data_IF_416675219685
#
_entry.id   IF_416675219685
#
_cell.length_a   1.000
_cell.length_b   1.000
_cell.length_c   1.000
_cell.angle_alpha   90.00
_cell.angle_beta   90.00
_cell.angle_gamma   90.00
#
_symmetry.space_group_name_H-M   'P 1'
#
loop_
_entity.id
_entity.type
_entity.pdbx_description
1 polymer ?
#
# COMPACT_ATOMS: atom_id res chain seq x y z
N UNK A 1 -11.27 -13.81 1.44
CA UNK A 1 -9.78 -13.03 1.42
C UNK A 1 -9.26 -13.54 2.13
N UNK A 2 -8.98 -13.19 3.44
CA UNK A 2 -7.68 -13.69 4.19
C UNK A 2 -7.26 -14.99 4.18
N UNK A 3 -8.27 -16.11 4.08
CA UNK A 3 -7.56 -17.82 3.93
C UNK A 3 -7.39 -17.86 2.56
N UNK A 4 -7.71 -17.35 1.34
CA UNK A 4 -7.39 -17.16 0.20
C UNK A 4 -5.71 -16.98 0.01
N UNK A 5 -5.20 -15.58 0.64
CA UNK A 5 -4.08 -14.95 0.38
C UNK A 5 -2.80 -16.12 1.59
N UNK A 6 -3.45 -16.18 2.69
CA UNK A 6 -3.05 -17.50 3.24
C UNK A 6 -2.56 -18.80 2.30
N UNK A 7 -3.20 -19.41 1.60
CA UNK A 7 -3.25 -20.23 0.49
C UNK A 7 -2.01 -20.06 -0.17
N UNK A 8 -1.94 -18.95 -1.05
CA UNK A 8 -1.43 -18.30 -2.12
C UNK A 8 0.38 -17.98 -1.21
N UNK A 9 0.42 -17.43 -0.03
CA UNK A 9 1.54 -17.25 0.26
C UNK A 9 2.14 -19.23 0.60
N UNK A 10 1.61 -19.98 1.27
CA UNK A 10 1.89 -21.22 1.19
C UNK A 10 2.53 -22.12 -0.13
N UNK A 11 1.79 -21.42 -1.24
CA UNK A 11 2.16 -22.05 -2.61
C UNK A 11 2.97 -21.51 -3.28
N UNK A 12 3.58 -20.20 -2.68
CA UNK A 12 4.31 -19.56 -3.81
C UNK A 12 5.57 -18.96 -2.65
N UNK A 13 5.47 -19.30 -1.51
CA UNK A 13 6.50 -19.11 -0.64
C UNK A 13 6.45 -17.45 -0.15
N UNK A 14 6.15 -16.81 -0.62
CA UNK A 14 5.78 -15.21 -0.51
C UNK A 14 5.47 -15.09 0.76
N UNK A 15 6.18 -14.01 1.44
CA UNK A 15 5.73 -13.02 2.79
C UNK A 15 4.95 -12.36 2.40
N UNK A 16 3.81 -12.40 2.42
CA UNK A 16 2.29 -11.78 2.33
C UNK A 16 2.20 -10.65 3.82
N UNK A 17 1.77 -9.58 3.48
CA UNK A 17 0.58 -8.90 4.85
C UNK A 17 -0.38 -8.59 4.13
N UNK A 18 -1.53 -8.99 5.11
CA UNK A 18 -3.10 -9.14 5.13
C UNK A 18 -3.24 -7.35 5.22
N UNK A 19 -3.96 -6.42 4.01
CA UNK A 19 -4.41 -5.44 3.94
C UNK A 19 -5.75 -4.99 3.64
N UNK A 20 -6.19 -4.65 5.22
CA UNK A 20 -7.31 -3.78 4.47
C UNK A 20 -8.02 -2.93 5.70
N UNK A 21 -8.28 -1.57 4.59
CA UNK A 21 -9.02 -0.60 5.40
C UNK A 21 -10.45 -0.74 6.35
N UNK A 22 -10.12 -0.02 7.53
CA UNK A 22 -11.33 0.34 8.46
C UNK A 22 -12.02 0.88 8.34
N UNK A 23 -11.64 2.15 7.51
CA UNK A 23 -12.33 3.27 7.07
C UNK A 23 -11.57 3.67 5.21
N UNK A 24 -12.47 3.92 4.49
CA UNK A 24 -12.16 4.70 3.30
C UNK A 24 -12.24 6.15 3.00
N UNK A 25 -11.39 6.84 4.10
CA UNK A 25 -11.34 8.33 4.61
C UNK A 25 -11.52 9.49 3.28
N UNK A 26 -10.96 8.62 2.38
CA UNK A 26 -11.19 10.00 1.21
C UNK A 26 -11.61 9.82 0.11
N UNK A 27 -12.79 8.90 -0.01
CA UNK A 27 -13.98 9.28 -0.98
C UNK A 27 -14.45 10.28 -1.79
N UNK A 28 -13.60 9.90 -3.37
CA UNK A 28 -14.84 11.42 -3.92
C UNK A 28 -15.98 11.57 -3.67
N UNK A 29 -17.11 11.46 -3.68
CA UNK A 29 -18.57 10.78 -3.18
C UNK A 29 -18.41 10.54 -1.69
N UNK A 30 -19.82 11.43 -1.03
CA UNK A 30 -20.10 11.69 0.42
C UNK A 30 -20.48 10.46 0.49
N UNK A 31 -21.61 9.95 -0.84
CA UNK A 31 -22.51 8.39 -0.33
C UNK A 31 -21.72 7.13 -1.00
N UNK A 32 -20.23 7.41 -1.19
CA UNK A 32 -19.77 5.96 -1.26
C UNK A 32 -19.41 5.33 0.11
N UNK A 33 -19.20 3.67 -0.14
CA UNK A 33 -19.60 3.35 0.97
C UNK A 33 -17.70 3.63 1.95
N UNK A 34 -17.78 3.55 2.94
CA UNK A 34 -16.95 4.31 4.15
C UNK A 34 -15.65 3.20 4.85
N UNK A 35 -16.78 2.18 4.79
CA UNK A 35 -16.31 0.77 5.68
C UNK A 35 -17.24 0.77 7.24
N UNK A 36 -16.34 0.12 7.99
CA UNK A 36 -16.92 -0.47 9.42
C UNK A 36 -16.73 0.68 10.56
N UNK A 37 -15.64 1.25 10.32
CA UNK A 37 -14.77 2.04 11.21
C UNK A 37 -13.83 1.92 12.28
N UNK A 38 -12.94 2.51 13.14
CA UNK A 38 -12.12 2.15 13.69
C UNK A 38 -11.93 0.77 14.91
N UNK A 39 -13.00 0.97 15.55
CA UNK A 39 -13.27 -0.34 16.22
C UNK A 39 -13.95 -1.96 16.20
N UNK A 40 -15.03 -1.41 15.10
CA UNK A 40 -15.36 -2.64 14.18
C UNK A 40 -14.18 -3.54 13.54
N UNK A 41 -13.82 -2.14 12.42
CA UNK A 41 -12.75 -2.89 11.83
C UNK A 41 -11.16 -3.44 12.33
N UNK A 42 -11.48 -2.75 13.45
CA UNK A 42 -10.16 -3.75 13.90
C UNK A 42 -10.05 -5.06 14.85
N UNK A 43 -11.73 -5.50 15.11
CA UNK A 43 -11.83 -6.85 15.81
C UNK A 43 -12.19 -7.51 14.71
N UNK A 44 -12.35 -7.56 13.18
CA UNK A 44 -12.51 -7.90 12.01
C UNK A 44 -11.00 -8.11 12.11
N UNK A 45 -10.09 -7.51 11.78
CA UNK A 45 -8.50 -7.91 11.60
C UNK A 45 -7.93 -8.95 12.49
N UNK A 46 -8.01 -8.35 13.35
CA UNK A 46 -7.98 -9.12 14.52
C UNK A 46 -8.32 -11.07 14.41
N UNK A 47 -10.03 -10.89 13.80
CA UNK A 47 -10.45 -12.25 13.84
C UNK A 47 -9.54 -12.52 12.72
N UNK A 48 -9.29 -12.16 11.63
CA UNK A 48 -8.62 -12.19 10.39
C UNK A 48 -7.14 -12.41 10.59
N UNK A 49 -6.46 -12.36 11.61
CA UNK A 49 -5.20 -12.59 11.64
C UNK A 49 -5.47 -14.01 12.70
N UNK A 50 -6.13 -14.21 13.91
CA UNK A 50 -6.73 -15.49 14.77
C UNK A 50 -6.84 -16.60 13.42
N UNK A 51 -7.66 -16.18 12.52
CA UNK A 51 -7.81 -17.09 11.27
C UNK A 51 -6.43 -17.46 10.15
N UNK A 52 -5.66 -16.75 9.88
CA UNK A 52 -4.59 -16.76 8.96
C UNK A 52 -3.28 -17.09 9.40
N UNK A 53 -3.07 -16.20 10.44
CA UNK A 53 -1.67 -16.28 10.97
C UNK A 53 -1.14 -15.21 10.05
N UNK A 54 -1.56 -14.41 9.14
CA UNK A 54 -0.91 -13.11 8.41
C UNK A 54 -0.57 -11.82 9.33
N UNK A 55 0.25 -11.33 9.28
CA UNK A 55 0.38 -10.17 9.31
C UNK A 55 -0.54 -8.95 9.03
N UNK A 56 -0.86 -7.98 9.78
CA UNK A 56 -1.66 -7.07 9.48
C UNK A 56 -1.47 -6.01 9.05
N UNK A 57 -1.65 -4.98 8.14
CA UNK A 57 -1.38 -3.70 7.79
C UNK A 57 -2.72 -2.79 7.01
N UNK A 58 -3.50 -2.06 8.10
CA UNK A 58 -3.91 -0.55 7.64
C UNK A 58 -3.68 0.36 7.94
N UNK A 59 -5.17 1.36 7.02
CA UNK A 59 -4.33 2.77 6.96
C UNK A 59 -4.38 3.56 8.32
N UNK A 60 -4.18 4.35 8.62
CA UNK A 60 -4.34 5.49 9.85
C UNK A 60 -4.86 6.95 9.50
N UNK A 61 -5.92 7.45 9.71
CA UNK A 61 -5.93 8.62 9.06
C UNK A 61 -5.64 10.13 9.70
N UNK A 62 -5.86 9.68 11.33
CA UNK A 62 -5.72 10.74 12.09
C UNK A 62 -4.96 10.75 13.48
N UNK A 63 -4.36 11.44 13.96
CA UNK A 63 -3.21 10.82 15.05
C UNK A 63 -3.71 10.12 16.50
N UNK A 64 -5.32 10.45 16.79
CA UNK A 64 -5.70 9.54 17.82
C UNK A 64 -6.05 7.91 17.56
N UNK A 65 -5.90 7.75 16.13
CA UNK A 65 -6.07 6.07 15.80
C UNK A 65 -5.19 5.32 15.96
N UNK A 66 -3.36 5.80 15.96
CA UNK A 66 -2.86 5.73 15.97
C UNK A 66 -2.24 4.29 17.08
N UNK A 67 -2.47 4.88 18.08
CA UNK A 67 -2.31 3.43 19.28
C UNK A 67 -3.66 2.61 19.29
N UNK A 68 -4.54 3.15 19.10
CA UNK A 68 -6.15 2.06 19.10
C UNK A 68 -5.51 0.96 17.91
N UNK A 69 -5.10 1.41 16.75
CA UNK A 69 -4.66 0.47 15.80
C UNK A 69 -3.67 -0.17 15.81
N UNK A 70 -2.56 0.35 16.51
CA UNK A 70 -1.09 -0.48 16.97
C UNK A 70 -0.94 -1.62 17.66
N UNK A 71 -2.58 -1.76 18.59
CA UNK A 71 -2.49 -2.89 19.12
C UNK A 71 -2.93 -4.17 18.00
N UNK A 72 -3.63 -3.92 17.36
CA UNK A 72 -4.07 -5.10 16.57
C UNK A 72 -2.83 -5.38 15.18
N UNK A 73 -2.71 -3.99 14.53
CA UNK A 73 -2.07 -4.32 13.57
C UNK A 73 -0.48 -4.16 13.39
N UNK A 74 0.51 -5.24 13.09
CA UNK A 74 1.96 -5.12 12.34
C UNK A 74 2.55 -4.32 12.00
N UNK A 75 1.63 -3.37 11.15
CA UNK A 75 2.34 -2.38 10.19
C UNK A 75 1.08 -1.54 10.18
N UNK A 76 1.41 -0.17 10.53
CA UNK A 76 0.35 1.05 10.17
C UNK A 76 1.09 1.51 8.76
N UNK A 77 -0.40 2.02 7.86
CA UNK A 77 -0.37 2.55 6.99
C UNK A 77 -0.33 4.20 6.42
N UNK A 78 0.63 4.70 6.31
CA UNK A 78 0.20 6.67 6.15
C UNK A 78 -0.47 6.43 4.81
N UNK A 79 -1.52 7.23 4.45
CA UNK A 79 -1.92 7.09 3.23
C UNK A 79 -1.51 8.30 2.40
N UNK A 80 -1.10 8.50 1.07
CA UNK A 80 -0.73 9.41 -0.02
C UNK A 80 -1.01 10.83 0.64
N UNK A 81 -2.71 10.77 0.57
CA UNK A 81 -2.95 12.11 0.92
C UNK A 81 -2.42 12.85 1.78
N UNK A 82 -2.06 12.44 3.00
CA UNK A 82 -1.68 12.39 4.64
C UNK A 82 0.24 12.10 4.65
N UNK A 83 0.87 12.21 3.54
CA UNK A 83 2.23 11.66 4.47
C UNK A 83 2.96 13.32 4.00
N UNK A 84 2.69 13.97 4.19
CA UNK A 84 3.18 15.54 4.91
C UNK A 84 2.26 15.80 5.98
N UNK A 85 0.93 15.08 6.64
CA UNK A 85 0.90 15.62 8.07
C UNK A 85 2.11 15.57 9.13
N UNK A 86 2.32 16.34 9.63
CA UNK A 86 3.27 16.03 10.47
C UNK A 86 2.49 15.10 12.22
N UNK A 87 1.45 15.75 12.67
CA UNK A 87 0.88 15.44 13.52
C UNK A 87 0.60 13.79 13.62
N UNK A 88 -0.05 13.11 12.19
CA UNK A 88 -0.05 12.19 12.15
C UNK A 88 1.29 11.22 12.01
N UNK A 89 1.87 11.29 11.23
CA UNK A 89 3.74 10.77 11.23
C UNK A 89 4.04 10.56 12.69
N UNK A 90 4.31 11.61 13.25
CA UNK A 90 4.46 11.58 14.82
C UNK A 90 3.70 10.75 15.68
N UNK A 91 2.75 10.42 15.58
CA UNK A 91 1.76 9.81 16.40
C UNK A 91 1.88 8.30 15.77
N UNK A 92 1.92 7.96 14.54
CA UNK A 92 2.51 6.56 14.22
C UNK A 92 3.74 6.46 14.66
N UNK A 93 4.63 7.27 14.29
CA UNK A 93 6.11 7.31 14.71
C UNK A 93 6.55 6.53 16.42
N UNK A 94 5.79 7.30 16.84
CA UNK A 94 5.63 6.59 18.50
C UNK A 94 5.11 5.97 18.80
N UNK A 95 4.21 4.72 18.47
CA UNK A 95 3.50 3.28 18.38
C UNK A 95 4.74 3.07 18.31
N UNK A 96 5.94 2.91 17.76
CA UNK A 96 7.12 1.87 17.82
C UNK A 96 6.56 0.55 16.52
N UNK A 97 5.66 0.90 16.31
CA UNK A 97 5.57 0.00 14.82
C UNK A 97 6.46 0.23 13.31
N UNK A 98 6.28 -0.72 13.08
CA UNK A 98 7.03 -0.44 11.43
C UNK A 98 5.69 0.56 10.68
N UNK A 99 6.25 1.38 9.77
CA UNK A 99 5.45 2.02 9.35
C UNK A 99 5.42 1.62 7.44
N UNK A 100 4.44 1.89 6.67
CA UNK A 100 4.39 2.31 5.21
C UNK A 100 4.36 3.11 4.56
N UNK A 101 4.52 3.89 4.59
CA UNK A 101 4.18 5.25 4.28
C UNK A 101 4.38 5.73 2.27
N UNK A 102 3.19 5.95 2.30
CA UNK A 102 2.74 6.25 0.33
C UNK A 102 3.27 7.72 0.25
N UNK A 103 4.04 7.53 -0.48
CA UNK A 103 4.65 8.96 -1.16
C UNK A 103 3.24 10.17 -1.85
N UNK A 104 3.29 10.79 -1.76
CA UNK A 104 1.72 11.79 -2.14
C UNK A 104 2.11 12.20 -3.50
N UNK A 105 1.18 12.01 -4.39
CA UNK A 105 1.06 12.13 -5.99
C UNK A 105 2.09 13.35 -6.33
N UNK A 106 1.96 14.74 -5.07
CA UNK A 106 2.74 15.79 -5.28
C UNK A 106 3.97 15.79 -4.81
N UNK A 107 4.27 15.13 -4.16
CA UNK A 107 5.86 14.76 -3.76
C UNK A 107 7.05 14.14 -5.11
N UNK A 108 7.72 14.59 -4.89
CA UNK A 108 9.02 14.42 -5.62
C UNK A 108 9.37 12.88 -4.56
N UNK A 109 10.51 12.30 -5.10
CA UNK A 109 10.77 11.24 -4.28
C UNK A 109 11.61 11.60 -3.39
N UNK A 110 12.88 12.48 -3.70
CA UNK A 110 13.60 12.93 -2.78
C UNK A 110 13.07 13.84 -1.45
N UNK A 111 11.61 14.32 -1.52
CA UNK A 111 10.94 15.01 -0.57
C UNK A 111 10.44 13.95 0.80
N UNK A 112 10.59 12.63 0.03
CA UNK A 112 10.36 11.64 1.36
C UNK A 112 11.24 11.71 2.33
N UNK A 113 12.24 12.06 1.83
CA UNK A 113 13.30 13.00 3.13
C UNK A 113 13.17 13.10 4.32
N UNK A 114 12.19 14.36 3.86
CA UNK A 114 11.77 14.93 4.77
C UNK A 114 10.53 14.25 5.75
N UNK A 115 10.12 13.36 5.45
CA UNK A 115 8.66 12.06 5.72
C UNK A 115 9.94 11.56 7.07
N UNK A 116 10.96 10.88 6.30
CA UNK A 116 11.48 10.03 6.80
C UNK A 116 12.02 10.51 8.22
N UNK A 117 12.47 11.44 8.28
CA UNK A 117 13.29 12.55 9.63
C UNK A 117 12.31 13.15 10.47
N UNK A 118 11.08 13.17 10.23
CA UNK A 118 9.95 13.40 11.04
C UNK A 118 9.30 12.32 12.17
N UNK A 119 9.52 10.92 11.04
CA UNK A 119 9.83 9.83 11.95
C UNK A 119 11.05 8.77 12.92
N UNK A 120 12.12 9.75 12.38
CA UNK A 120 13.46 9.23 13.17
C UNK A 120 13.56 10.19 14.03
N UNK A 121 12.67 11.66 14.32
CA UNK A 121 12.71 12.32 15.12
C UNK A 121 12.22 11.74 16.51
N UNK A 122 11.15 10.98 16.36
CA UNK A 122 10.34 10.44 17.58
C UNK A 122 11.26 8.71 17.83
N UNK A 123 12.46 8.64 17.26
CA UNK A 123 13.13 6.87 17.43
C UNK A 123 12.49 5.95 16.85
N UNK A 124 11.64 6.38 15.49
CA UNK A 124 11.46 5.22 14.96
C UNK A 124 12.18 5.22 13.75
N UNK A 125 13.03 3.88 13.09
CA UNK A 125 13.69 3.72 12.13
C UNK A 125 13.02 2.55 11.56
N UNK A 126 11.87 2.10 11.89
CA UNK A 126 11.26 0.50 11.04
C UNK A 126 9.88 1.30 10.05
N UNK A 127 10.76 1.71 8.91
CA UNK A 127 9.72 2.22 7.95
C UNK A 127 10.23 1.83 6.45
N UNK A 128 9.03 1.64 6.10
CA UNK A 128 8.90 1.57 4.24
C UNK A 128 8.81 2.47 3.73
N UNK A 129 9.01 2.93 2.42
CA UNK A 129 8.75 4.12 1.47
C UNK A 129 7.77 3.49 0.25
N UNK A 130 6.90 3.94 -0.12
CA UNK A 130 5.62 3.37 -0.93
C UNK A 130 5.15 4.34 -2.19
N UNK A 131 6.14 3.95 -3.10
CA UNK A 131 5.64 4.44 -4.84
C UNK A 131 4.49 4.33 -5.06
N UNK A 132 3.22 5.23 -5.42
CA UNK A 132 2.12 5.21 -5.82
C UNK A 132 1.85 5.98 -7.20
N UNK A 133 2.65 6.30 -7.84
CA UNK A 133 2.74 7.33 -9.01
C UNK A 133 2.73 8.97 -8.55
N UNK A 134 2.79 9.37 -9.21
CA UNK A 134 2.74 10.85 -9.45
C UNK A 134 1.56 11.63 -10.62
N UNK A 135 1.35 12.93 -9.94
CA UNK A 135 0.15 13.36 -10.74
C UNK A 135 0.97 13.84 -12.21
N UNK A 136 0.37 13.48 -12.98
CA UNK A 136 0.72 14.07 -14.44
C UNK A 136 -0.72 14.68 -15.44
N UNK A 137 -0.36 16.07 -15.56
CA UNK A 137 -1.48 16.92 -16.05
C UNK A 137 -2.76 16.62 -15.00
N UNK A 138 -4.11 16.56 -15.53
CA UNK A 138 -5.07 16.23 -15.07
C UNK A 138 -5.57 14.58 -14.95
N UNK A 139 -6.23 14.50 -14.28
CA UNK A 139 -6.84 12.48 -13.74
C UNK A 139 -5.91 11.45 -14.50
N UNK A 140 -4.28 11.82 -14.58
CA UNK A 140 -3.64 10.42 -14.57
C UNK A 140 -2.50 10.76 -13.93
N UNK A 141 -2.04 9.52 -13.55
CA UNK A 141 -0.94 9.19 -12.84
C UNK A 141 0.32 8.60 -13.67
N UNK A 142 1.41 8.81 -13.55
CA UNK A 142 2.96 8.58 -13.90
C UNK A 142 3.55 7.43 -12.83
N UNK A 143 4.09 6.40 -12.81
CA UNK A 143 5.61 5.97 -12.52
C UNK A 143 6.99 6.23 -13.24
N UNK A 144 7.44 7.05 -12.44
CA UNK A 144 8.99 7.17 -12.83
C UNK A 144 9.70 5.93 -12.43
N UNK A 145 10.33 5.31 -13.13
CA UNK A 145 11.23 4.30 -12.61
C UNK A 145 12.27 4.01 -12.19
N UNK A 146 12.68 5.47 -12.00
CA UNK A 146 14.00 6.26 -11.03
C UNK A 146 13.63 6.59 -10.15
N UNK A 147 12.22 6.52 -9.66
CA UNK A 147 12.25 7.30 -8.19
C UNK A 147 12.17 5.76 -7.28
N UNK A 148 12.17 4.37 -7.82
CA UNK A 148 12.67 3.09 -6.73
C UNK A 148 13.73 3.88 -5.89
N UNK A 149 15.02 4.00 -7.14
CA UNK A 149 16.46 4.49 -6.94
C UNK A 149 16.31 5.40 -5.78
N UNK A 150 16.11 6.36 -6.56
CA UNK A 150 16.00 7.98 -5.44
C UNK A 150 15.30 7.59 -4.12
N UNK A 151 14.23 6.94 -3.89
CA UNK A 151 13.74 6.73 -2.91
C UNK A 151 14.40 5.69 -2.22
N UNK A 152 15.21 4.66 -2.84
CA UNK A 152 16.26 3.81 -1.89
C UNK A 152 17.53 4.41 -1.18
N UNK A 153 17.96 5.24 -2.16
CA UNK A 153 18.94 6.26 -1.64
C UNK A 153 19.13 6.66 -0.13
N UNK A 154 17.68 6.76 0.85
CA UNK A 154 17.17 7.26 1.96
C UNK A 154 17.34 6.38 2.79
N UNK A 155 17.82 4.80 2.12
CA UNK A 155 17.97 3.74 3.20
C UNK A 155 17.18 2.86 3.88
N UNK A 156 15.88 2.90 2.76
CA UNK A 156 14.51 1.91 3.60
C UNK A 156 14.17 1.27 2.62
N UNK A 157 14.14 -0.10 2.88
CA UNK A 157 12.75 -0.55 1.84
C UNK A 157 11.55 0.23 1.08
N UNK A 158 12.37 0.01 -0.15
CA UNK A 158 10.95 0.50 -1.30
C UNK A 158 9.53 -1.00 -1.29
N UNK A 159 8.91 -0.21 -1.27
CA UNK A 159 7.49 -0.81 -1.39
C UNK A 159 6.77 -0.27 -2.87
N UNK A 160 5.83 -0.56 -4.12
CA UNK A 160 5.85 -0.31 -4.93
C UNK A 160 3.77 -0.81 -5.07
N UNK A 161 3.21 0.55 -4.87
CA UNK A 161 1.70 -0.04 -4.86
C UNK A 161 1.46 0.47 -6.51
N UNK A 162 1.64 -1.02 -7.06
CA UNK A 162 0.71 -0.90 -8.22
C UNK A 162 -0.76 -0.83 -8.64
N UNK A 163 -1.25 -1.15 -7.82
CA UNK A 163 -2.90 -0.97 -7.60
C UNK A 163 -3.38 0.16 -8.07
N UNK A 164 -2.95 1.46 -7.00
CA UNK A 164 -3.11 2.72 -6.98
C UNK A 164 -2.07 3.55 -8.11
N UNK A 165 -1.25 3.31 -8.23
CA UNK A 165 -0.53 4.04 -9.53
C UNK A 165 -1.08 4.09 -11.10
N UNK A 166 -1.69 3.01 -11.41
CA UNK A 166 -3.05 2.78 -12.06
C UNK A 166 -4.65 3.66 -12.04
N UNK A 167 -4.94 4.34 -10.86
CA UNK A 167 -6.06 4.97 -10.69
C UNK A 167 -5.69 6.12 -11.86
N UNK A 168 -7.02 6.55 -12.41
CA UNK A 168 -7.65 7.54 -13.12
C UNK A 168 -8.31 8.48 -12.29
N UNK A 169 -7.57 9.55 -11.21
CA UNK A 169 -8.57 10.43 -10.47
C UNK A 169 -8.60 11.20 -10.43
N UNK A 170 -10.44 11.13 -10.23
CA UNK A 170 -11.48 12.39 -10.58
C UNK A 170 -11.84 11.76 -12.07
N UNK A 171 -12.55 12.67 -12.59
CA UNK A 171 -13.92 12.36 -14.15
C UNK A 171 -14.79 11.71 -13.79
N UNK A 172 -15.37 11.18 -12.52
CA UNK A 172 -16.88 10.51 -12.48
C UNK A 172 -16.89 10.30 -10.73
N UNK A 173 -18.18 9.96 -10.83
CA UNK A 173 -18.54 9.31 -9.27
C UNK A 173 -17.23 8.40 -9.06
N UNK A 174 -16.65 7.65 -9.40
CA UNK A 174 -15.96 6.72 -9.24
C UNK A 174 -14.79 6.57 -9.85
N UNK A 175 -13.32 6.93 -8.94
CA UNK A 175 -12.36 6.70 -9.63
C UNK A 175 -11.89 5.52 -11.17
N UNK A 176 -11.46 5.82 -11.68
CA UNK A 176 -11.62 4.88 -13.28
C UNK A 176 -10.07 4.54 -12.74
N UNK A 177 -9.38 3.04 -13.63
CA UNK A 177 -8.42 2.81 -13.68
C UNK A 177 -7.69 1.67 -15.10
N UNK A 178 -6.64 1.33 -14.76
CA UNK A 178 -6.03 0.65 -16.14
C UNK A 178 -5.57 -0.70 -15.89
N UNK A 179 -6.08 -1.38 -14.77
CA UNK A 179 -5.61 -2.89 -14.23
C UNK A 179 -5.23 -3.32 -15.17
N UNK A 180 -5.24 -3.67 -16.83
CA UNK A 180 -4.59 -4.35 -17.26
C UNK A 180 -3.53 -4.29 -17.59
N UNK A 181 -2.51 -2.99 -17.25
CA UNK A 181 -1.20 -2.69 -16.68
C UNK A 181 -0.48 -3.35 -15.92
N UNK A 182 -1.18 -3.65 -14.67
CA UNK A 182 -0.84 -4.05 -13.96
C UNK A 182 0.87 -4.87 -13.62
N UNK A 183 0.47 -6.03 -14.54
CA UNK A 183 1.52 -7.04 -14.45
C UNK A 183 2.72 -6.23 -15.07
N UNK A 184 2.40 -5.75 -16.44
CA UNK A 184 3.35 -4.84 -17.29
C UNK A 184 4.18 -3.95 -16.12
N UNK A 185 3.74 -2.77 -15.22
CA UNK A 185 4.36 -2.08 -14.39
C UNK A 185 5.02 -2.79 -13.36
N UNK A 186 4.33 -3.73 -12.83
CA UNK A 186 5.18 -4.30 -11.52
C UNK A 186 6.20 -5.06 -12.13
N UNK A 187 6.29 -5.78 -13.16
CA UNK A 187 7.43 -6.55 -13.90
C UNK A 187 8.85 -5.05 -14.22
N UNK A 188 8.08 -4.03 -14.22
CA UNK A 188 9.14 -2.92 -14.68
C UNK A 188 10.00 -2.45 -13.66
N UNK A 189 8.53 -2.66 -12.66
CA UNK A 189 9.52 -1.88 -11.51
C UNK A 189 10.21 -3.12 -10.74
N UNK A 190 10.07 -4.46 -10.89
CA UNK A 190 10.96 -5.43 -10.24
C UNK A 190 12.04 -5.43 -11.07
N UNK A 191 12.30 -5.22 -11.95
CA UNK A 191 13.29 -4.98 -13.20
C UNK A 191 14.43 -4.22 -13.01
N UNK A 192 14.11 -2.96 -11.90
CA UNK A 192 15.23 -1.96 -11.79
C UNK A 192 15.81 -2.55 -10.10
N UNK A 193 15.39 -3.77 -9.62
CA UNK A 193 16.33 -4.20 -8.40
C UNK A 193 15.73 -3.38 -7.30
N UNK A 194 15.21 -2.39 -7.38
CA UNK A 194 15.21 -1.41 -6.15
C UNK A 194 13.44 -1.66 -5.01
N UNK A 195 12.77 -2.43 -6.10
CA UNK A 195 11.76 -2.56 -5.25
C UNK A 195 11.77 -3.83 -4.35
N UNK A 196 11.87 -3.71 -3.08
CA UNK A 196 11.58 -4.74 -1.83
C UNK A 196 10.16 -5.10 -1.55
N UNK A 197 8.70 -4.73 -1.63
CA UNK A 197 7.74 -5.29 -1.92
C UNK A 197 6.89 -4.76 -2.66
N UNK A 198 5.64 -5.24 -3.20
CA UNK A 198 4.51 -4.88 -3.84
C UNK A 198 3.33 -4.50 -3.01
N UNK A 199 2.43 -4.02 -3.00
CA UNK A 199 0.87 -3.72 -2.81
C UNK A 199 0.13 -3.86 -4.19
N UNK A 200 -0.86 -4.87 -3.58
CA UNK A 200 -1.56 -5.29 -4.61
C UNK A 200 -3.29 -5.22 -3.92
N UNK A 201 -4.04 -4.61 -4.46
CA UNK A 201 -5.06 -4.71 -3.97
C UNK A 201 -5.87 -6.01 -5.12
N UNK A 202 -6.62 -6.99 -4.12
CA UNK A 202 -6.74 -8.22 -5.07
C UNK A 202 -8.82 -8.69 -4.79
N UNK A 203 -9.06 -9.28 -5.28
CA UNK A 203 -10.95 -10.09 -5.10
C UNK A 203 -11.01 -10.67 -5.75
N UNK A 204 -11.99 -11.80 -4.95
CA UNK A 204 -12.75 -13.05 -6.04
C UNK A 204 -13.25 -12.55 -7.18
N UNK A 205 -13.92 -11.85 -6.95
CA UNK A 205 -14.44 -11.05 -8.23
C UNK A 205 -14.29 -9.36 -8.06
N UNK A 206 -13.53 -8.87 -8.50
CA UNK A 206 -13.25 -7.57 -9.09
C UNK A 206 -14.22 -6.30 -9.82
N UNK A 207 -14.97 -7.08 -10.06
CA UNK A 207 -15.93 -6.09 -10.91
C UNK A 207 -17.38 -5.86 -10.12
N UNK A 208 -17.10 -6.32 -9.17
CA UNK A 208 -18.60 -6.61 -7.98
C UNK A 208 -17.56 -6.07 -6.61
N UNK A 209 -16.80 -5.75 -6.65
CA UNK A 209 -15.54 -5.25 -5.32
C UNK A 209 -16.39 -3.77 -4.72
N UNK A 210 -16.78 -3.67 -3.56
CA UNK A 210 -17.05 -2.16 -3.11
C UNK A 210 -16.51 -0.94 -3.20
N UNK A 211 -15.14 -1.19 -3.82
CA UNK A 211 -14.24 0.09 -4.21
C UNK A 211 -13.18 -0.97 -5.00
N UNK A 212 -12.79 0.55 -5.53
CA UNK A 212 -11.24 0.51 -6.03
C UNK A 212 -11.64 -0.76 -7.36
N UNK A 213 -12.94 -1.25 -8.13
CA UNK A 213 -13.30 -2.48 -8.95
C UNK A 213 -12.62 -2.25 -9.94
N UNK A 214 -12.27 -0.60 -11.02
CA UNK A 214 -11.35 -0.36 -11.95
C UNK A 214 -9.87 -0.80 -11.58
N UNK A 215 -9.09 -1.03 -10.84
CA UNK A 215 -7.98 -1.30 -10.40
C UNK A 215 -7.97 -2.42 -9.80
N UNK A 216 -8.61 -3.46 -9.01
CA UNK A 216 -8.21 -4.21 -8.47
C UNK A 216 -8.13 -5.85 -9.31
N UNK A 217 -7.06 -6.35 -9.20
CA UNK A 217 -6.68 -7.64 -9.67
C UNK A 217 -7.53 -8.50 -9.13
N UNK A 218 -8.14 -9.85 -10.45
CA UNK A 218 -8.01 -11.75 -9.79
C UNK A 218 -7.51 -11.75 -9.11
N UNK A 219 -7.60 -12.46 -7.54
CA UNK A 219 -6.98 -13.12 -6.71
C UNK A 219 -6.44 -14.47 -7.53
N UNK A 220 -7.02 -15.02 -8.24
CA UNK A 220 -6.54 -15.96 -9.21
C UNK A 220 -5.16 -15.33 -9.90
N UNK A 221 -4.77 -14.84 -10.32
CA UNK A 221 -3.52 -14.00 -11.00
C UNK A 221 -2.37 -14.19 -10.21
N UNK A 222 -2.33 -13.70 -8.34
CA UNK A 222 -1.45 -13.78 -7.84
C UNK A 222 -0.46 -14.91 -7.94
N UNK A 223 -0.07 -15.99 -7.87
CA UNK A 223 0.06 -16.90 -7.45
C UNK A 223 1.49 -17.16 -8.90
N UNK A 224 1.14 -16.84 -10.29
CA UNK A 224 1.80 -16.62 -11.35
C UNK A 224 2.53 -15.11 -11.43
N UNK A 225 2.13 -14.24 -10.97
CA UNK A 225 2.38 -12.61 -10.89
C UNK A 225 3.70 -12.94 -9.76
N UNK A 226 3.35 -13.76 -8.74
CA UNK A 226 4.65 -13.70 -7.79
C UNK A 226 5.62 -14.46 -7.99
N UNK A 227 5.14 -15.68 -8.65
CA UNK A 227 6.40 -16.15 -9.61
C UNK A 227 7.39 -15.60 -10.44
N UNK A 228 6.46 -14.80 -11.20
CA UNK A 228 7.18 -14.28 -12.54
C UNK A 228 7.89 -12.74 -11.39
N UNK A 229 7.28 -12.05 -10.28
CA UNK A 229 8.23 -10.44 -10.10
C UNK A 229 9.16 -11.71 -9.40
N UNK A 230 9.08 -12.55 -8.62
CA UNK A 230 10.67 -13.05 -7.85
C UNK A 230 11.44 -13.45 -8.58
N UNK A 231 10.92 -13.97 -10.01
CA UNK A 231 12.48 -14.45 -11.13
C UNK A 231 12.57 -13.42 -11.71
N UNK A 232 12.03 -12.19 -11.67
CA UNK A 232 13.21 -10.95 -12.25
C UNK A 232 13.64 -10.10 -11.02
N UNK A 233 13.36 -10.14 -10.07
CA UNK A 233 13.80 -9.44 -9.10
C UNK A 233 15.44 -10.24 -8.64
N UNK A 234 15.15 -11.50 -8.42
CA UNK A 234 16.34 -12.48 -8.20
C UNK A 234 17.53 -12.30 -9.52
N UNK A 235 17.09 -11.81 -10.53
CA UNK A 235 18.03 -11.87 -12.13
C UNK A 235 18.30 -10.51 -11.76
N UNK A 236 17.70 -9.27 -11.45
CA UNK A 236 17.86 -7.79 -11.51
C UNK A 236 19.15 -7.76 -9.94
N UNK A 237 19.34 -8.15 -9.06
CA UNK A 237 20.06 -8.16 -7.88
C UNK A 237 21.06 -9.08 -7.78
N UNK A 238 21.32 -9.70 -9.02
CA UNK A 238 22.77 -10.50 -9.26
C UNK A 238 23.89 -9.46 -9.79
#
# INVERSE_FOLDING_TARGET
>A
MGKRLAAVAAETGARIVYKSSYDKANRSSRESFRGPGLAQGLDILAEVKAATGLPLLSDVHAPHEAEAAARVLDVLQIPAFLSRQTDLLVAAAKTGKPLNIKKGQFLAPDDMGNVVEKCRAEGNEKLMLCERGTSFGYHDLVVDMRSFAMMRALGYPIVYDVTHSLQLPGGGKETGGLKQYAPVLAQAAAATGCVDGFFLEVHDDPDHALSDASTQLDVALLPDLIRSLTAIINLARR
#
